data_IF_906972926928
#
_entry.id   IF_906972926928
#
_cell.length_a   1.000
_cell.length_b   1.000
_cell.length_c   1.000
_cell.angle_alpha   90.00
_cell.angle_beta   90.00
_cell.angle_gamma   90.00
#
_symmetry.space_group_name_H-M   'P 1'
#
loop_
_entity.id
_entity.type
_entity.pdbx_description
1 polymer ?
#
# COMPACT_ATOMS: atom_id res chain seq x y z
N UNK A 1 -12.97 27.92 45.35
CA UNK A 1 -11.75 27.78 43.70
C UNK A 1 -12.96 26.22 43.12
N UNK A 2 -13.57 26.75 41.83
CA UNK A 2 -14.18 25.04 41.35
C UNK A 2 -13.47 24.30 40.34
N UNK A 3 -13.09 23.51 40.92
CA UNK A 3 -11.72 22.49 39.56
C UNK A 3 -12.81 22.50 38.29
N UNK A 4 -12.40 22.85 37.66
CA UNK A 4 -12.58 22.54 36.05
C UNK A 4 -12.27 21.23 35.67
N UNK A 5 -13.69 20.40 35.48
CA UNK A 5 -13.20 19.22 35.19
C UNK A 5 -12.99 18.91 33.42
N UNK A 6 -12.34 18.16 32.99
CA UNK A 6 -11.34 18.03 31.30
C UNK A 6 -12.06 17.35 31.02
N UNK A 7 -12.98 16.17 31.41
CA UNK A 7 -13.91 15.34 30.77
C UNK A 7 -14.51 15.79 29.77
N UNK A 8 -15.66 16.74 29.28
CA UNK A 8 -15.83 17.43 28.39
C UNK A 8 -15.30 18.19 27.55
N UNK A 9 -14.18 18.24 27.61
CA UNK A 9 -13.10 19.38 27.11
C UNK A 9 -12.68 19.30 25.99
N UNK A 10 -12.37 18.31 25.75
CA UNK A 10 -11.99 17.34 24.47
C UNK A 10 -13.10 16.52 23.74
N UNK A 11 -12.51 16.56 22.47
CA UNK A 11 -13.86 15.19 22.07
C UNK A 11 -13.44 13.86 22.04
N UNK A 12 -11.96 13.81 21.97
CA UNK A 12 -11.08 12.74 21.79
C UNK A 12 -11.45 11.68 23.39
N UNK A 13 -11.84 12.40 24.34
CA UNK A 13 -12.38 11.92 26.02
C UNK A 13 -13.23 11.09 25.83
N UNK A 14 -14.15 11.08 24.81
CA UNK A 14 -15.31 10.50 24.35
C UNK A 14 -15.38 8.95 23.57
N UNK A 15 -14.35 8.89 22.81
CA UNK A 15 -13.84 7.49 22.71
C UNK A 15 -13.00 6.87 23.17
N UNK A 16 -12.60 7.16 24.33
CA UNK A 16 -11.90 6.41 25.47
C UNK A 16 -13.21 6.08 26.47
N UNK A 17 -14.09 7.04 26.49
CA UNK A 17 -14.76 6.40 27.72
C UNK A 17 -15.75 5.71 27.01
N UNK A 18 -16.25 5.11 25.98
CA UNK A 18 -16.87 4.22 24.91
C UNK A 18 -15.87 2.53 25.13
N UNK A 19 -14.70 2.83 25.35
CA UNK A 19 -13.55 1.55 25.40
C UNK A 19 -14.03 1.27 27.27
N UNK A 20 -14.09 2.21 28.02
CA UNK A 20 -14.64 1.63 29.53
C UNK A 20 -15.65 0.56 29.28
N UNK A 21 -16.28 1.00 29.01
CA UNK A 21 -17.33 0.16 29.55
C UNK A 21 -18.04 -0.75 28.61
N UNK A 22 -16.62 -1.34 27.92
CA UNK A 22 -16.97 -2.61 27.03
C UNK A 22 -15.40 -3.78 27.87
N UNK A 23 -15.45 -4.60 28.66
CA UNK A 23 -14.79 -5.30 29.04
C UNK A 23 -14.42 -6.54 28.56
N UNK A 24 -14.50 -6.47 27.14
CA UNK A 24 -14.01 -7.68 26.12
C UNK A 24 -12.64 -7.07 24.93
N UNK A 25 -12.30 -6.58 25.14
CA UNK A 25 -11.21 -6.04 24.21
C UNK A 25 -9.92 -7.34 23.79
N UNK A 26 -10.15 -8.30 25.00
CA UNK A 26 -8.53 -9.09 24.71
C UNK A 26 -9.06 -9.94 23.64
N UNK A 27 -10.30 -10.26 22.75
CA UNK A 27 -10.45 -11.15 21.40
C UNK A 27 -9.66 -9.96 20.49
N UNK A 28 -9.96 -8.76 20.07
CA UNK A 28 -10.21 -8.15 19.00
C UNK A 28 -8.44 -7.70 18.67
N UNK A 29 -7.43 -7.93 19.59
CA UNK A 29 -6.18 -8.00 18.96
C UNK A 29 -5.59 -9.11 18.32
N UNK A 30 -6.12 -10.25 18.71
CA UNK A 30 -5.38 -11.94 18.13
C UNK A 30 -5.63 -11.66 16.20
N UNK A 31 -7.29 -11.23 16.24
CA UNK A 31 -7.84 -11.48 14.76
C UNK A 31 -6.82 -10.48 14.06
N UNK A 32 -6.35 -9.43 14.02
CA UNK A 32 -5.29 -8.51 13.21
C UNK A 32 -4.26 -9.18 12.73
N UNK A 33 -3.57 -10.35 13.60
CA UNK A 33 -2.07 -10.93 13.81
C UNK A 33 -2.89 -12.54 12.68
N UNK A 34 -3.25 -12.67 12.72
CA UNK A 34 -3.82 -13.83 11.43
C UNK A 34 -4.26 -13.90 10.21
N UNK A 35 -4.85 -12.41 9.57
CA UNK A 35 -4.97 -12.29 8.37
C UNK A 35 -3.41 -11.61 7.53
N UNK A 36 -2.10 -12.21 7.50
CA UNK A 36 -1.12 -11.53 7.37
C UNK A 36 -0.57 -13.21 6.82
N UNK A 37 -0.91 -14.24 6.90
CA UNK A 37 -0.24 -15.23 6.73
C UNK A 37 -0.36 -16.48 5.45
N UNK A 38 -1.49 -15.84 4.49
CA UNK A 38 -1.79 -16.84 3.23
C UNK A 38 -2.20 -16.30 2.22
N UNK A 39 -0.76 -15.91 1.20
CA UNK A 39 -0.85 -15.68 -0.04
C UNK A 39 0.30 -16.43 -0.51
N UNK A 40 0.79 -17.35 0.00
CA UNK A 40 1.70 -18.47 -0.68
C UNK A 40 1.22 -18.68 -1.62
N UNK A 41 1.22 -18.63 -3.40
CA UNK A 41 0.92 -19.04 -4.72
C UNK A 41 2.26 -19.03 -5.56
N UNK A 42 3.28 -19.75 -5.58
CA UNK A 42 3.51 -21.02 -6.28
C UNK A 42 4.68 -21.35 -6.94
N UNK A 43 5.50 -21.93 -6.38
CA UNK A 43 6.95 -22.31 -6.96
C UNK A 43 6.61 -22.78 -7.88
N UNK A 44 7.07 -22.02 -9.40
CA UNK A 44 7.16 -23.07 -10.39
C UNK A 44 8.95 -23.52 -10.15
N UNK A 45 9.02 -24.56 -10.02
CA UNK A 45 10.06 -25.70 -10.38
C UNK A 45 11.10 -25.29 -11.87
N UNK A 46 12.10 -24.01 -11.93
CA UNK A 46 12.70 -24.52 -12.96
C UNK A 46 14.47 -24.76 -12.49
N UNK A 47 14.29 -25.33 -13.17
CA UNK A 47 15.38 -27.05 -12.84
C UNK A 47 16.78 -25.94 -12.59
N UNK A 48 17.54 -25.83 -11.54
CA UNK A 48 18.79 -25.02 -10.80
C UNK A 48 19.78 -25.71 -11.69
N UNK A 49 20.49 -25.33 -12.43
CA UNK A 49 21.58 -25.20 -12.33
C UNK A 49 22.48 -24.43 -11.53
N UNK A 50 23.38 -25.45 -11.12
CA UNK A 50 24.40 -24.84 -9.37
C UNK A 50 25.10 -23.65 -10.46
N UNK A 51 24.89 -22.47 -10.56
CA UNK A 51 25.77 -20.93 -10.45
C UNK A 51 25.92 -20.86 -8.88
N UNK A 52 27.04 -20.46 -8.99
CA UNK A 52 27.06 -19.89 -7.94
C UNK A 52 26.24 -18.26 -7.54
N UNK A 53 26.11 -18.36 -6.38
CA UNK A 53 25.13 -17.02 -5.90
C UNK A 53 25.94 -15.92 -5.61
N UNK A 54 25.95 -15.62 -6.94
CA UNK A 54 26.67 -14.15 -7.47
C UNK A 54 25.67 -13.22 -7.12
N UNK A 55 26.20 -12.29 -5.78
CA UNK A 55 24.97 -11.45 -5.70
C UNK A 55 25.29 -10.51 -6.55
N UNK A 56 23.63 -10.26 -7.06
CA UNK A 56 22.89 -9.52 -8.27
C UNK A 56 23.55 -8.20 -7.49
N UNK A 57 24.41 -7.39 -8.30
CA UNK A 57 24.39 -5.81 -8.02
C UNK A 57 23.55 -5.14 -7.60
N UNK A 58 23.52 -4.59 -6.81
CA UNK A 58 21.91 -3.78 -5.98
C UNK A 58 21.80 -2.24 -6.77
N UNK A 59 22.67 -2.07 -7.47
CA UNK A 59 22.44 -0.98 -8.26
C UNK A 59 21.91 -1.28 -9.58
N UNK A 60 21.49 -2.68 -10.13
CA UNK A 60 20.54 -3.28 -10.62
C UNK A 60 19.59 -3.59 -10.90
N UNK A 61 19.06 -3.79 -9.65
CA UNK A 61 17.95 -4.32 -9.15
C UNK A 61 16.98 -2.81 -8.36
N UNK A 62 16.55 -2.18 -9.75
CA UNK A 62 14.91 -1.14 -9.10
C UNK A 62 14.25 -1.44 -7.54
N UNK A 63 14.38 -1.72 -6.52
CA UNK A 63 13.69 -1.81 -5.60
C UNK A 63 12.83 -0.97 -4.78
N UNK A 64 13.33 0.35 -4.89
CA UNK A 64 12.11 1.53 -4.46
C UNK A 64 11.58 2.56 -5.46
N UNK A 65 10.51 2.66 -5.20
CA UNK A 65 9.98 3.62 -6.32
C UNK A 65 10.14 5.07 -5.91
N UNK A 66 10.19 6.20 -6.86
CA UNK A 66 10.51 7.66 -7.04
C UNK A 66 8.89 8.61 -7.18
N UNK A 67 8.67 9.26 -6.45
CA UNK A 67 7.13 9.62 -6.82
C UNK A 67 8.13 10.99 -7.40
N UNK A 68 6.98 11.50 -8.76
CA UNK A 68 7.55 12.54 -9.81
C UNK A 68 5.94 13.15 -9.33
N UNK A 69 5.92 14.66 -9.69
CA UNK A 69 4.95 15.15 -9.87
C UNK A 69 4.96 15.98 -10.88
N UNK A 70 3.80 15.56 -12.41
CA UNK A 70 3.79 15.77 -13.29
C UNK A 70 2.58 16.87 -13.59
N UNK A 71 2.67 17.90 -14.26
CA UNK A 71 1.78 18.70 -14.79
C UNK A 71 1.00 17.98 -15.94
N UNK A 72 -0.31 17.78 -16.32
CA UNK A 72 -0.72 16.93 -17.63
C UNK A 72 -2.04 17.97 -18.09
N UNK A 73 -2.46 17.64 -19.24
CA UNK A 73 -3.79 18.15 -19.72
C UNK A 73 -4.88 17.62 -19.16
N UNK A 74 -6.01 17.84 -18.72
CA UNK A 74 -7.12 17.49 -18.05
C UNK A 74 -7.87 16.16 -19.21
N UNK A 75 -8.08 16.57 -20.23
CA UNK A 75 -8.48 15.67 -21.72
C UNK A 75 -7.44 14.80 -21.78
N UNK A 76 -6.48 14.64 -21.41
CA UNK A 76 -5.16 13.19 -21.72
C UNK A 76 -5.44 12.40 -20.29
N UNK A 77 -5.23 13.12 -18.90
CA UNK A 77 -5.74 12.63 -17.74
C UNK A 77 -7.15 11.56 -17.79
N UNK A 78 -8.28 12.18 -18.46
CA UNK A 78 -9.12 11.86 -18.76
C UNK A 78 -9.24 10.13 -19.17
N UNK A 79 -8.62 10.57 -20.79
CA UNK A 79 -8.38 9.64 -21.97
C UNK A 79 -7.76 8.56 -21.08
N UNK A 80 -6.01 8.69 -20.02
CA UNK A 80 -5.52 7.35 -19.38
C UNK A 80 -6.43 6.96 -18.51
N UNK A 81 -7.26 8.01 -17.76
CA UNK A 81 -8.31 7.14 -16.63
C UNK A 81 -9.19 6.27 -17.20
N UNK A 82 -9.62 6.07 -18.36
CA UNK A 82 -10.75 5.25 -19.00
C UNK A 82 -9.89 4.20 -19.77
N UNK A 83 -8.52 4.77 -20.38
CA UNK A 83 -8.08 3.04 -20.61
C UNK A 83 -7.31 2.15 -19.66
N UNK A 84 -7.34 2.88 -18.25
CA UNK A 84 -6.64 2.17 -17.09
C UNK A 84 -7.85 1.76 -16.29
N UNK A 85 -9.20 1.89 -16.67
CA UNK A 85 -10.49 0.86 -15.98
C UNK A 85 -10.51 0.06 -17.29
N UNK A 86 -10.41 0.12 -18.12
CA UNK A 86 -10.32 -0.78 -19.30
C UNK A 86 -9.42 -2.10 -19.13
N UNK A 87 -8.47 -2.06 -18.91
CA UNK A 87 -7.54 -2.79 -18.57
C UNK A 87 -7.41 -3.40 -17.22
N UNK A 88 -8.13 -2.64 -16.51
CA UNK A 88 -8.22 -3.10 -14.79
C UNK A 88 -7.27 -2.86 -13.83
N UNK A 89 -6.23 -1.89 -14.50
CA UNK A 89 -5.10 -1.10 -14.01
C UNK A 89 -5.10 0.00 -13.00
N UNK A 90 -4.64 0.58 -12.03
CA UNK A 90 -4.22 1.74 -11.48
C UNK A 90 -3.91 2.87 -12.37
N UNK A 91 -4.06 4.43 -12.59
CA UNK A 91 -3.60 5.12 -13.42
C UNK A 91 -2.24 5.65 -13.37
N UNK A 92 -2.02 5.03 -11.91
CA UNK A 92 -0.39 4.93 -11.48
C UNK A 92 0.79 3.62 -12.30
N UNK A 93 0.24 3.00 -12.46
CA UNK A 93 0.13 1.52 -13.26
C UNK A 93 0.55 1.80 -14.98
N UNK A 94 -0.90 2.27 -15.30
CA UNK A 94 -0.67 2.82 -16.25
C UNK A 94 -0.16 3.72 -16.87
N UNK A 95 0.35 4.75 -16.54
CA UNK A 95 1.38 6.00 -16.24
C UNK A 95 3.20 4.92 -16.46
N UNK A 96 3.03 4.35 -15.42
CA UNK A 96 4.09 3.47 -15.48
C UNK A 96 4.76 2.52 -17.26
N UNK A 97 3.80 2.16 -17.27
CA UNK A 97 3.82 1.29 -18.59
C UNK A 97 3.73 2.10 -20.04
N UNK A 98 2.85 3.50 -20.36
CA UNK A 98 3.38 4.20 -20.98
C UNK A 98 4.74 5.04 -21.02
N UNK A 99 5.17 5.63 -19.66
CA UNK A 99 6.57 5.77 -19.67
C UNK A 99 7.87 4.85 -19.89
N UNK A 100 7.36 3.37 -19.46
CA UNK A 100 8.63 2.69 -19.95
C UNK A 100 8.09 2.25 -21.39
N UNK A 101 7.52 2.02 -22.18
CA UNK A 101 7.32 1.66 -22.78
C UNK A 101 7.97 2.55 -24.30
N UNK A 102 7.87 3.77 -23.71
CA UNK A 102 8.64 5.16 -24.59
C UNK A 102 10.25 5.16 -24.53
N UNK A 103 10.24 4.62 -22.93
CA UNK A 103 12.21 4.83 -22.71
C UNK A 103 12.74 3.24 -23.67
N UNK A 104 11.60 2.29 -23.53
CA UNK A 104 12.16 0.77 -24.05
C UNK A 104 12.29 1.03 -25.57
N UNK A 105 11.36 1.65 -26.48
CA UNK A 105 11.32 1.76 -27.99
C UNK A 105 12.41 2.64 -28.09
#
# INVERSE_FOLDING_TARGET
MSKKSFVNANPAMAFISMVEGAEDFSSVTEHAKQKLSKKHHQKEEKKVVKTVPMKKNPEFIETKSKRVQMLIQPSLYNEIKEEAKRKGVSVNEMMHEILKSYVDS
#
